data_IF_834492799653
#
_entry.id   IF_834492799653
#
_cell.length_a   1.000
_cell.length_b   1.000
_cell.length_c   1.000
_cell.angle_alpha   90.00
_cell.angle_beta   90.00
_cell.angle_gamma   90.00
#
_symmetry.space_group_name_H-M   'P 1'
#
loop_
_entity.id
_entity.type
_entity.pdbx_description
1 polymer ?
#
# COMPACT_ATOMS: atom_id res chain seq x y z
N UNK A 1 -20.06 -47.76 29.87
CA UNK A 1 -20.74 -46.90 29.76
C UNK A 1 -20.47 -45.72 29.44
N UNK A 2 -19.86 -45.06 28.39
CA UNK A 2 -19.13 -44.04 28.37
C UNK A 2 -19.02 -42.67 28.66
N UNK A 3 -17.71 -42.28 29.82
CA UNK A 3 -17.47 -41.46 29.71
C UNK A 3 -16.61 -40.43 28.81
N UNK A 4 -17.64 -39.40 28.15
CA UNK A 4 -17.00 -38.58 27.02
C UNK A 4 -16.25 -37.37 28.11
N UNK A 5 -15.06 -37.38 28.10
CA UNK A 5 -14.78 -36.00 27.77
C UNK A 5 -14.68 -34.72 27.15
N UNK A 6 -15.24 -33.82 27.99
CA UNK A 6 -15.92 -32.37 27.00
C UNK A 6 -14.59 -31.77 26.61
N UNK A 7 -14.70 -32.05 25.28
CA UNK A 7 -13.76 -31.29 24.22
C UNK A 7 -13.98 -29.87 24.59
N UNK A 8 -12.62 -29.36 25.09
CA UNK A 8 -11.98 -28.12 25.06
C UNK A 8 -12.42 -27.71 23.53
N UNK A 9 -12.94 -26.59 23.01
CA UNK A 9 -12.85 -26.01 21.68
C UNK A 9 -11.28 -24.84 22.59
N UNK A 10 -10.33 -25.59 21.74
CA UNK A 10 -8.66 -24.71 22.06
C UNK A 10 -9.54 -23.42 20.49
N UNK A 11 -10.14 -22.56 20.93
CA UNK A 11 -9.91 -20.94 19.88
C UNK A 11 -8.49 -20.84 19.62
N UNK A 12 -8.24 -21.39 18.69
CA UNK A 12 -6.76 -21.05 17.87
C UNK A 12 -6.99 -19.51 18.10
N UNK A 13 -6.43 -18.46 17.73
CA UNK A 13 -5.99 -17.37 17.36
C UNK A 13 -6.59 -17.67 15.72
N UNK A 14 -7.83 -16.95 15.56
CA UNK A 14 -7.81 -17.10 13.72
C UNK A 14 -7.46 -16.20 12.97
N UNK A 15 -6.34 -16.81 12.75
CA UNK A 15 -5.21 -16.63 11.32
C UNK A 15 -5.98 -16.05 10.78
N UNK A 16 -6.47 -14.45 10.84
CA UNK A 16 -6.88 -13.79 10.14
C UNK A 16 -6.48 -13.54 9.19
N UNK A 17 -7.08 -14.14 7.34
CA UNK A 17 -6.71 -14.42 6.47
C UNK A 17 -6.15 -12.76 5.99
N UNK A 18 -5.00 -13.13 5.84
CA UNK A 18 -4.78 -11.52 5.25
C UNK A 18 -5.38 -11.59 3.74
N UNK A 19 -6.52 -10.57 4.48
CA UNK A 19 -7.51 -10.08 2.69
C UNK A 19 -6.37 -9.80 1.96
N UNK A 20 -5.90 -10.66 0.98
CA UNK A 20 -5.45 -10.15 -0.18
C UNK A 20 -6.03 -8.81 -0.32
N UNK A 21 -4.99 -8.08 -0.75
CA UNK A 21 -5.31 -6.51 -0.81
C UNK A 21 -6.23 -6.53 -2.15
N UNK A 22 -7.27 -6.55 -1.85
CA UNK A 22 -8.50 -6.14 -3.54
C UNK A 22 -7.66 -4.61 -3.97
N UNK A 23 -7.26 -4.42 -4.97
CA UNK A 23 -6.82 -3.82 -5.61
C UNK A 23 -7.89 -2.60 -6.32
N UNK A 24 -8.83 -2.40 -5.43
CA UNK A 24 -9.99 -1.79 -6.24
C UNK A 24 -9.96 -0.48 -6.80
N UNK A 25 -10.34 -1.05 -8.44
CA UNK A 25 -10.06 -0.17 -9.70
C UNK A 25 -9.55 1.11 -9.47
N UNK A 26 -8.81 1.70 -9.47
CA UNK A 26 -7.80 2.95 -10.34
C UNK A 26 -8.91 4.04 -9.62
N UNK A 27 -8.53 4.20 -8.15
CA UNK A 27 -9.00 4.86 -7.31
C UNK A 27 -8.37 6.70 -7.76
N UNK A 28 -8.12 6.83 -8.83
CA UNK A 28 -6.53 7.96 -8.73
C UNK A 28 -6.00 8.09 -8.21
N UNK A 29 -5.48 7.19 -6.99
CA UNK A 29 -4.20 7.10 -6.49
C UNK A 29 -3.11 6.97 -6.40
N UNK A 30 -2.33 7.27 -6.36
CA UNK A 30 -0.67 6.91 -6.91
C UNK A 30 -0.18 6.27 -5.62
N UNK A 31 0.83 5.36 -5.79
CA UNK A 31 1.69 4.53 -4.68
C UNK A 31 2.98 5.51 -4.64
N UNK A 32 2.97 5.67 -3.21
CA UNK A 32 4.26 6.75 -2.63
C UNK A 32 4.86 5.94 -1.32
N UNK A 33 6.30 6.24 -1.25
CA UNK A 33 6.86 5.58 0.03
C UNK A 33 6.92 6.36 0.91
N UNK A 34 7.11 5.85 2.32
CA UNK A 34 7.45 6.50 3.50
C UNK A 34 8.45 6.67 4.20
N UNK A 35 9.42 8.17 3.84
CA UNK A 35 10.83 8.35 4.00
C UNK A 35 10.98 8.20 5.33
N UNK A 36 12.04 7.74 5.58
CA UNK A 36 13.12 8.17 6.97
C UNK A 36 12.51 9.07 7.79
N UNK A 37 12.74 10.44 7.42
CA UNK A 37 11.79 11.32 8.50
C UNK A 37 10.49 11.90 8.32
N UNK A 38 10.03 10.98 7.97
CA UNK A 38 8.38 11.12 7.70
C UNK A 38 7.89 10.39 9.68
N UNK A 39 6.72 11.44 9.75
CA UNK A 39 6.25 11.02 11.06
C UNK A 39 5.65 9.84 11.35
N UNK A 40 5.14 9.32 12.27
CA UNK A 40 4.25 7.85 12.73
C UNK A 40 3.22 8.19 11.87
N UNK A 41 2.46 8.75 11.72
CA UNK A 41 1.27 8.91 10.80
C UNK A 41 1.36 10.31 9.41
N UNK A 42 1.12 9.55 8.82
CA UNK A 42 0.98 10.53 7.19
C UNK A 42 -0.63 10.27 6.51
N UNK A 43 -0.81 11.37 5.97
CA UNK A 43 -2.41 11.93 5.65
C UNK A 43 -3.91 11.06 6.72
N UNK A 44 -2.93 11.34 7.74
CA UNK A 44 -3.71 10.44 8.72
C UNK A 44 -3.74 9.15 9.04
N UNK A 45 -2.95 8.06 8.59
CA UNK A 45 -2.65 6.54 8.52
C UNK A 45 -1.49 6.54 9.40
N UNK A 46 -1.06 5.31 9.93
CA UNK A 46 -0.10 4.98 10.44
C UNK A 46 0.81 4.34 9.86
N UNK A 47 2.17 4.40 9.57
CA UNK A 47 3.21 4.46 8.98
C UNK A 47 4.40 4.06 9.79
N UNK A 48 5.48 3.75 8.93
CA UNK A 48 6.82 3.20 9.18
C UNK A 48 8.05 3.50 7.93
N UNK A 49 8.88 3.98 8.40
CA UNK A 49 9.89 4.41 6.77
C UNK A 49 9.92 3.19 6.31
N UNK A 50 10.02 3.44 5.43
CA UNK A 50 9.73 2.38 3.95
C UNK A 50 8.32 1.63 3.49
N UNK A 51 7.32 2.17 4.32
CA UNK A 51 5.79 1.62 4.09
C UNK A 51 5.51 1.97 2.92
N UNK A 52 4.74 1.23 1.67
CA UNK A 52 4.00 1.73 0.70
C UNK A 52 2.71 2.04 0.92
N UNK A 53 2.26 3.36 0.69
CA UNK A 53 0.90 4.07 0.42
C UNK A 53 0.50 4.38 -0.50
N UNK A 54 -1.15 3.83 -0.79
CA UNK A 54 -1.99 4.35 -1.77
C UNK A 54 -2.25 6.06 -1.55
N UNK A 55 -2.18 6.89 -2.02
CA UNK A 55 -2.84 8.58 -1.71
C UNK A 55 -3.07 8.82 -2.95
N UNK A 56 -3.98 9.98 -3.00
CA UNK A 56 -4.34 10.55 -3.82
C UNK A 56 -3.54 11.69 -3.58
N UNK A 57 -3.14 12.71 -5.44
CA UNK A 57 -2.47 13.66 -4.86
C UNK A 57 -2.43 15.29 -4.07
N UNK A 58 -4.03 15.05 -3.91
CA UNK A 58 -4.34 16.29 -2.93
C UNK A 58 -4.33 15.49 -1.18
N UNK A 59 -4.38 14.27 -1.22
CA UNK A 59 -3.42 14.26 0.01
C UNK A 59 -1.55 13.61 0.10
N UNK A 60 -1.13 13.54 -0.93
CA UNK A 60 0.03 13.24 -1.12
C UNK A 60 0.97 14.54 -0.84
N UNK A 61 0.38 15.90 -1.52
CA UNK A 61 0.75 17.00 -2.22
C UNK A 61 1.56 17.46 -0.42
N UNK A 62 1.05 17.65 0.42
CA UNK A 62 1.08 18.23 1.63
C UNK A 62 2.77 17.30 2.49
N UNK A 63 2.44 15.92 1.86
CA UNK A 63 3.13 15.22 2.53
C UNK A 63 4.49 15.05 1.90
N UNK A 64 4.47 15.50 0.88
CA UNK A 64 6.09 15.40 -0.34
C UNK A 64 6.17 16.58 -0.25
N UNK A 65 5.78 17.51 0.02
CA UNK A 65 5.99 19.03 0.37
C UNK A 65 7.29 18.69 1.50
N UNK A 66 6.26 18.13 2.43
CA UNK A 66 7.39 18.01 4.10
C UNK A 66 8.31 16.88 3.75
N UNK A 67 8.68 16.27 2.84
CA UNK A 67 9.69 14.81 2.65
C UNK A 67 9.17 14.48 3.38
N UNK A 68 7.96 13.88 3.57
CA UNK A 68 7.42 12.40 4.53
C UNK A 68 7.46 11.59 3.62
N UNK A 69 7.36 11.48 2.41
CA UNK A 69 6.61 10.40 1.23
C UNK A 69 7.32 10.84 -0.48
N UNK A 70 7.87 9.82 -0.84
CA UNK A 70 7.94 10.00 -2.05
C UNK A 70 7.41 8.91 -3.06
N UNK A 71 7.31 9.46 -4.40
CA UNK A 71 6.45 8.60 -5.35
C UNK A 71 7.46 7.20 -5.77
N UNK A 72 6.61 5.84 -5.83
CA UNK A 72 7.12 4.74 -5.61
C UNK A 72 7.50 4.51 -7.21
N UNK A 73 7.49 5.16 -8.16
CA UNK A 73 7.31 5.11 -9.07
C UNK A 73 8.40 6.10 -10.26
N UNK A 74 8.85 6.88 -8.62
CA UNK A 74 10.32 7.34 -9.75
C UNK A 74 10.95 7.28 -10.37
N UNK A 75 11.43 5.53 -10.25
CA UNK A 75 12.42 4.90 -10.86
C UNK A 75 11.71 4.40 -11.90
N UNK A 76 10.74 4.48 -12.84
CA UNK A 76 10.55 4.27 -14.12
C UNK A 76 11.32 5.01 -15.18
N UNK A 77 11.93 4.65 -15.42
CA UNK A 77 12.69 4.71 -16.92
C UNK A 77 12.19 3.81 -17.36
N UNK A 78 11.20 3.96 -18.21
CA UNK A 78 11.00 2.71 -19.70
C UNK A 78 10.10 1.70 -20.17
N UNK A 79 8.98 1.92 -19.96
CA UNK A 79 8.18 0.94 -21.11
C UNK A 79 7.66 2.16 -21.61
N UNK A 80 8.62 2.09 -23.21
CA UNK A 80 8.22 1.70 -24.64
C UNK A 80 6.71 2.08 -25.20
N UNK A 81 6.66 2.86 -25.97
CA UNK A 81 7.51 2.50 -27.52
C UNK A 81 6.55 2.45 -28.42
N UNK A 82 6.25 3.15 -29.16
CA UNK A 82 5.86 3.08 -30.52
C UNK A 82 4.86 4.11 -30.78
N UNK A 83 5.23 5.63 -31.79
CA UNK A 83 4.36 6.29 -32.94
C UNK A 83 6.08 6.37 -33.27
N UNK A 84 6.08 5.57 -34.42
CA UNK A 84 6.78 5.70 -35.47
C UNK A 84 6.60 6.86 -36.43
N UNK A 85 7.57 7.53 -36.81
CA UNK A 85 8.28 8.45 -38.20
C UNK A 85 7.12 7.39 -38.87
N UNK A 86 5.71 8.16 -39.64
CA UNK A 86 5.85 7.98 -41.06
C UNK A 86 5.26 9.57 -41.62
N UNK A 87 6.42 10.19 -42.62
CA UNK A 87 6.66 10.28 -43.48
C UNK A 87 5.42 11.12 -44.37
N UNK A 88 5.82 12.43 -44.89
CA UNK A 88 4.82 13.39 -45.81
C UNK A 88 6.24 14.34 -46.04
#
# INVERSE_FOLDING_TARGET
MAKAPRNTPATEPAEQPAAAAVATPDDGKKDYVVTETAPARVAGRRVKAGDTLRLSEHEALAEEIAQHITPAGSDDKTDAGADASSDV
#
